data_IF_691941133332
#
_entry.id   IF_691941133332
#
_cell.length_a   1.000
_cell.length_b   1.000
_cell.length_c   1.000
_cell.angle_alpha   90.00
_cell.angle_beta   90.00
_cell.angle_gamma   90.00
#
_symmetry.space_group_name_H-M   'P 1'
#
loop_
_entity.id
_entity.type
_entity.pdbx_description
1 polymer ?
#
# COMPACT_ATOMS: atom_id res chain seq x y z
N UNK A 1 6.53 -6.46 6.39
CA UNK A 1 6.02 -5.50 5.67
C UNK A 1 6.03 -4.15 5.75
N UNK A 2 5.76 -3.02 5.18
CA UNK A 2 5.50 -1.96 5.77
C UNK A 2 4.32 -1.55 5.57
N UNK A 3 3.46 -1.42 5.02
CA UNK A 3 2.34 -1.28 4.12
C UNK A 3 1.52 -2.05 3.22
N UNK A 4 0.38 -2.44 3.12
CA UNK A 4 -0.56 -2.44 2.14
C UNK A 4 -1.46 -2.13 1.54
N UNK A 5 -2.39 -2.35 0.66
CA UNK A 5 -3.37 -1.50 -0.11
C UNK A 5 -4.38 -2.84 -0.09
N UNK A 6 -5.53 -2.49 -0.94
CA UNK A 6 -6.80 -3.32 -1.54
C UNK A 6 -6.94 -3.47 -3.14
N UNK A 7 -5.55 -3.97 -3.71
CA UNK A 7 -5.07 -4.41 -4.97
C UNK A 7 -6.34 -5.91 -4.99
N UNK A 8 -6.38 -6.47 -4.14
CA UNK A 8 -7.46 -7.71 -4.15
C UNK A 8 -8.97 -7.31 -4.71
N UNK A 9 -9.15 -6.34 -4.51
CA UNK A 9 -10.52 -6.23 -4.81
C UNK A 9 -10.47 -5.45 -6.34
N UNK A 10 -9.76 -4.60 -6.74
CA UNK A 10 -9.49 -4.20 -7.88
C UNK A 10 -9.08 -5.44 -8.77
N UNK A 11 -8.27 -6.68 -8.44
CA UNK A 11 -7.92 -7.71 -8.97
C UNK A 11 -9.40 -8.73 -9.66
N UNK A 12 -10.08 -8.65 -8.59
CA UNK A 12 -11.51 -9.37 -8.89
C UNK A 12 -12.37 -8.86 -10.14
N UNK A 13 -12.19 -7.40 -9.76
CA UNK A 13 -12.81 -6.08 -10.78
C UNK A 13 -12.73 -6.36 -11.95
N UNK A 14 -10.97 -6.30 -12.17
CA UNK A 14 -10.23 -6.79 -12.68
C UNK A 14 -10.53 -7.72 -14.33
N UNK A 15 -11.01 -9.03 -13.69
CA UNK A 15 -11.49 -10.64 -14.19
C UNK A 15 -13.12 -9.92 -14.89
N UNK A 16 -13.86 -8.78 -14.20
CA UNK A 16 -15.24 -8.86 -14.99
C UNK A 16 -15.37 -7.93 -15.98
N UNK A 17 -15.79 -8.77 -17.27
CA UNK A 17 -15.51 -7.64 -18.38
C UNK A 17 -16.08 -6.51 -17.98
N UNK A 18 -17.27 -6.12 -17.18
CA UNK A 18 -18.01 -4.72 -16.96
C UNK A 18 -17.00 -3.71 -16.28
N UNK A 19 -16.32 -4.52 -15.00
CA UNK A 19 -15.37 -3.64 -14.68
C UNK A 19 -14.21 -3.04 -14.82
N UNK A 20 -13.65 -4.13 -16.09
CA UNK A 20 -11.91 -4.31 -16.82
C UNK A 20 -11.67 -3.06 -16.61
N UNK A 21 -12.03 -2.49 -17.84
CA UNK A 21 -11.44 -1.15 -17.95
C UNK A 21 -11.39 -0.07 -17.23
N UNK A 22 -12.15 0.10 -16.44
CA UNK A 22 -12.49 0.89 -15.34
C UNK A 22 -11.33 0.62 -13.89
N UNK A 23 -11.30 -0.22 -13.37
CA UNK A 23 -10.81 -1.25 -12.89
C UNK A 23 -9.42 -1.01 -13.07
N UNK A 24 -8.77 -0.91 -14.44
CA UNK A 24 -7.49 -0.68 -15.57
C UNK A 24 -7.40 0.72 -15.10
N UNK A 25 -8.17 1.66 -15.53
CA UNK A 25 -7.71 3.18 -15.34
C UNK A 25 -7.45 3.68 -14.40
N UNK A 26 -8.00 3.00 -12.77
CA UNK A 26 -8.21 3.58 -11.60
C UNK A 26 -7.56 2.93 -10.70
N UNK A 27 -6.65 1.80 -10.67
CA UNK A 27 -5.70 1.08 -10.01
C UNK A 27 -4.05 1.94 -9.66
N UNK A 28 -3.87 1.95 -10.79
CA UNK A 28 -2.46 3.20 -10.64
C UNK A 28 -3.11 4.73 -10.07
N UNK A 29 -3.46 5.26 -9.82
CA UNK A 29 -3.90 6.65 -9.14
C UNK A 29 -4.41 6.22 -7.77
N UNK A 30 -5.18 5.35 -7.87
CA UNK A 30 -5.22 4.90 -6.13
C UNK A 30 -3.88 4.63 -5.51
N UNK A 31 -3.23 3.58 -6.19
CA UNK A 31 -2.13 2.99 -6.03
C UNK A 31 -1.13 4.30 -5.20
N UNK A 32 -0.82 5.51 -6.23
CA UNK A 32 -0.25 6.63 -5.98
C UNK A 32 -1.13 7.78 -5.00
N UNK A 33 -1.96 7.39 -4.67
CA UNK A 33 -2.86 7.94 -3.42
C UNK A 33 -2.15 7.39 -1.77
N UNK A 34 -2.24 6.03 -2.16
CA UNK A 34 -1.75 5.28 -1.24
C UNK A 34 -0.28 5.53 -0.72
N UNK A 35 0.57 5.49 -1.82
CA UNK A 35 2.06 5.43 -1.76
C UNK A 35 2.07 6.96 -1.14
N UNK A 36 1.52 8.02 -1.31
CA UNK A 36 1.65 9.55 -0.82
C UNK A 36 1.14 9.49 0.70
N UNK A 37 0.56 8.84 0.89
CA UNK A 37 0.11 8.85 2.69
C UNK A 37 0.73 7.44 3.31
N UNK A 38 2.27 6.97 2.78
CA UNK A 38 2.48 6.27 3.62
C UNK A 38 4.18 6.97 3.40
N UNK A 39 4.16 7.42 2.50
CA UNK A 39 5.61 8.71 2.66
C UNK A 39 5.10 9.43 3.56
N UNK A 40 3.79 10.20 4.04
CA UNK A 40 4.04 11.21 5.07
C UNK A 40 3.56 10.25 6.58
N UNK A 41 3.17 8.95 6.33
CA UNK A 41 2.94 8.13 7.68
C UNK A 41 4.30 7.91 8.19
N UNK A 42 5.59 8.01 7.28
CA UNK A 42 6.79 7.25 7.44
C UNK A 42 7.60 8.41 7.80
N UNK A 43 7.45 9.77 7.40
CA UNK A 43 8.35 10.85 8.23
C UNK A 43 7.26 11.15 9.67
N UNK A 44 5.70 11.14 10.00
CA UNK A 44 5.16 11.37 10.67
C UNK A 44 5.94 10.20 12.00
N UNK A 45 6.08 8.77 11.71
CA UNK A 45 6.57 7.71 12.38
C UNK A 45 8.38 7.96 12.50
N UNK A 46 8.89 8.36 11.74
CA UNK A 46 10.98 8.24 12.08
C UNK A 46 11.00 9.75 11.79
N UNK A 47 10.38 10.90 11.24
CA UNK A 47 11.02 11.97 11.18
C UNK A 47 11.89 12.22 9.79
N UNK A 48 11.73 11.04 8.96
CA UNK A 48 12.58 10.82 8.00
C UNK A 48 11.97 10.12 6.72
N UNK A 49 11.92 9.98 5.58
CA UNK A 49 11.56 8.65 5.12
C UNK A 49 12.92 7.86 5.19
N UNK A 50 12.28 6.47 4.99
CA UNK A 50 12.86 5.23 4.74
C UNK A 50 12.50 4.05 3.89
N UNK A 51 13.45 3.13 3.31
CA UNK A 51 13.25 2.26 2.54
C UNK A 51 11.54 1.40 3.38
N UNK A 52 10.75 1.63 2.21
CA UNK A 52 9.60 0.77 2.56
C UNK A 52 9.33 -0.46 1.72
N UNK A 53 8.36 -1.60 2.67
CA UNK A 53 8.28 -2.76 2.26
C UNK A 53 6.77 -2.42 1.43
N UNK A 54 6.49 -2.72 0.51
CA UNK A 54 5.11 -2.68 -0.18
C UNK A 54 4.81 -4.17 -0.49
N UNK A 55 3.28 -4.96 0.13
CA UNK A 55 2.67 -6.40 -0.10
C UNK A 55 1.88 -5.76 -1.55
N UNK A 56 2.15 -6.72 -2.14
CA UNK A 56 0.75 -6.52 -3.42
C UNK A 56 0.95 -8.08 -3.83
N UNK A 57 -0.56 -8.48 -4.40
CA UNK A 57 -0.91 -9.46 -4.98
C UNK A 57 0.01 -10.33 -6.34
N UNK A 58 0.14 -11.68 -6.29
CA UNK A 58 0.12 -11.95 -7.96
C UNK A 58 -0.88 -12.23 -8.67
N UNK A 59 -1.53 -11.33 -9.13
CA UNK A 59 -2.89 -11.53 -9.91
C UNK A 59 -2.27 -10.82 -11.23
N UNK A 60 -3.72 -11.13 -12.05
CA UNK A 60 -3.82 -10.46 -13.33
C UNK A 60 -3.69 -8.82 -13.62
N UNK A 61 -4.18 -8.40 -12.80
CA UNK A 61 -3.89 -7.23 -12.89
C UNK A 61 -2.99 -6.79 -12.69
N UNK A 62 -2.03 -6.89 -11.68
CA UNK A 62 -0.80 -6.65 -10.70
C UNK A 62 -0.04 -7.01 -12.15
N UNK A 63 0.22 -8.28 -13.30
CA UNK A 63 0.97 -8.62 -14.05
C UNK A 63 1.10 -7.79 -14.94
N UNK A 64 -0.34 -7.06 -15.84
CA UNK A 64 -0.84 -6.50 -16.37
C UNK A 64 -0.29 -4.80 -16.88
N UNK A 65 -0.23 -4.53 -15.60
CA UNK A 65 -0.13 -3.28 -14.95
C UNK A 65 0.72 -2.86 -14.40
N UNK A 66 1.85 -3.88 -14.37
CA UNK A 66 3.40 -3.92 -13.82
C UNK A 66 3.98 -2.32 -14.22
N UNK A 67 4.12 -2.75 -15.38
CA UNK A 67 5.00 -1.37 -16.28
C UNK A 67 4.77 -0.23 -15.65
N UNK A 68 3.26 0.66 -15.64
CA UNK A 68 2.55 1.80 -15.09
C UNK A 68 2.75 1.89 -13.99
N UNK A 69 3.00 0.89 -12.80
CA UNK A 69 2.88 0.91 -11.65
C UNK A 69 4.42 1.19 -11.23
N UNK A 70 5.64 0.42 -11.68
CA UNK A 70 7.28 0.78 -11.85
C UNK A 70 7.34 1.56 -12.07
N UNK A 71 6.81 2.11 -12.88
CA UNK A 71 6.64 3.88 -13.53
C UNK A 71 6.29 5.07 -13.01
N UNK A 72 5.20 4.86 -11.70
CA UNK A 72 4.91 5.60 -10.87
C UNK A 72 5.93 5.96 -9.91
N UNK A 73 6.06 4.47 -9.20
CA UNK A 73 6.82 4.73 -8.37
C UNK A 73 8.31 5.05 -8.74
N UNK A 74 8.83 4.86 -10.08
CA UNK A 74 10.06 5.68 -10.97
C UNK A 74 10.19 7.25 -10.41
N UNK A 75 8.67 8.06 -11.41
CA UNK A 75 8.35 9.21 -11.23
C UNK A 75 8.46 10.07 -9.96
N UNK A 76 7.95 9.05 -8.55
CA UNK A 76 7.68 9.92 -7.49
C UNK A 76 9.52 9.65 -6.77
N UNK A 77 10.45 8.80 -7.80
CA UNK A 77 12.15 8.92 -7.24
C UNK A 77 12.40 7.74 -6.15
N UNK A 78 11.63 6.75 -6.45
CA UNK A 78 11.69 5.31 -6.03
C UNK A 78 13.19 4.81 -6.58
N UNK A 79 13.84 4.13 -5.96
CA UNK A 79 14.44 3.30 -6.62
C UNK A 79 14.48 1.50 -5.85
N UNK A 80 14.13 0.36 -6.47
CA UNK A 80 14.20 -0.71 -5.85
C UNK A 80 15.01 -1.51 -4.94
N UNK A 81 15.10 -1.86 -3.94
CA UNK A 81 16.25 -2.32 -3.36
C UNK A 81 16.08 -3.63 -2.76
N UNK A 82 17.03 -4.64 -2.07
CA UNK A 82 16.56 -5.92 -1.63
C UNK A 82 15.79 -5.86 -0.56
N UNK A 83 15.71 -6.77 0.35
CA UNK A 83 15.29 -6.84 1.12
C UNK A 83 15.52 -6.97 2.37
N UNK A 84 16.78 -7.61 2.37
CA UNK A 84 17.85 -7.08 3.57
C UNK A 84 18.28 -6.09 3.51
N UNK A 85 18.48 -5.00 2.43
CA UNK A 85 18.50 -3.67 2.80
C UNK A 85 17.88 -2.78 2.68
N UNK A 86 16.36 -2.69 2.93
CA UNK A 86 15.08 -2.37 3.72
C UNK A 86 15.67 -2.56 4.89
N UNK A 87 15.69 -4.00 5.46
CA UNK A 87 15.33 -4.14 7.37
C UNK A 87 17.16 -3.63 7.76
N UNK A 88 17.73 -3.15 6.95
CA UNK A 88 18.54 -2.94 7.88
C UNK A 88 18.62 -1.41 8.46
N UNK A 89 17.59 -0.82 7.83
CA UNK A 89 17.05 0.70 8.36
C UNK A 89 16.44 0.27 9.81
N UNK A 90 16.94 0.85 10.33
CA UNK A 90 16.70 1.17 12.45
C UNK A 90 15.26 1.07 12.47
N UNK A 91 14.48 1.76 11.92
CA UNK A 91 13.02 1.92 11.72
C UNK A 91 12.28 0.06 12.08
N UNK A 92 12.81 -0.67 11.27
CA UNK A 92 12.34 -2.19 11.66
C UNK A 92 12.67 -2.97 13.08
N UNK A 93 13.46 -2.10 13.65
CA UNK A 93 14.24 -2.71 14.81
C UNK A 93 12.96 -2.23 16.05
N UNK A 94 11.87 -0.97 15.72
CA UNK A 94 11.02 -0.36 16.51
C UNK A 94 10.71 -1.27 17.42
N UNK A 95 10.32 -1.25 18.25
CA UNK A 95 9.18 -2.19 19.35
C UNK A 95 7.80 -2.35 18.90
N UNK A 96 7.01 -3.19 19.14
CA UNK A 96 5.99 -3.24 18.77
C UNK A 96 4.76 -4.21 19.34
N UNK A 97 4.06 -3.50 20.34
CA UNK A 97 3.26 -4.02 21.39
C UNK A 97 1.85 -4.18 21.12
N UNK A 98 1.25 -4.29 19.79
CA UNK A 98 -0.41 -4.12 18.80
C UNK A 98 -0.58 -5.54 19.43
N UNK A 99 -1.53 -6.17 20.08
CA UNK A 99 -2.32 -7.45 20.08
C UNK A 99 -3.66 -7.24 20.24
N UNK A 100 -3.74 -8.00 18.96
CA UNK A 100 -5.07 -7.56 17.87
C UNK A 100 -5.31 -8.35 16.84
N UNK A 101 -6.47 -8.52 16.11
CA UNK A 101 -7.14 -9.42 14.85
C UNK A 101 -7.06 -8.72 13.93
N UNK A 102 -6.75 -7.29 14.06
CA UNK A 102 -6.63 -6.50 13.00
C UNK A 102 -5.62 -6.26 11.95
N UNK A 103 -5.59 -6.54 10.54
CA UNK A 103 -4.49 -6.62 9.61
C UNK A 103 -3.89 -5.17 9.62
N UNK A 104 -3.43 -4.68 10.72
CA UNK A 104 -3.08 -2.97 9.91
C UNK A 104 -1.95 -3.04 9.78
N UNK A 105 -1.49 -2.29 8.56
CA UNK A 105 -0.24 -1.96 8.23
C UNK A 105 0.49 -1.51 9.11
N UNK A 106 1.53 -2.73 9.09
CA UNK A 106 2.89 -2.53 9.99
C UNK A 106 3.42 -1.10 10.21
N UNK A 107 3.43 -0.30 9.84
CA UNK A 107 3.43 1.25 10.19
C UNK A 107 2.42 2.22 11.50
N UNK A 108 1.44 1.52 10.85
CA UNK A 108 0.39 1.57 11.99
C UNK A 108 0.23 1.22 13.42
N UNK A 109 0.84 0.13 13.71
CA UNK A 109 1.44 -0.37 14.57
C UNK A 109 2.68 -0.03 15.31
N UNK A 110 3.88 -0.23 14.79
CA UNK A 110 4.59 1.38 15.33
C UNK A 110 4.25 2.35 15.32
N UNK A 111 3.77 3.51 15.17
CA UNK A 111 2.88 4.61 15.23
C UNK A 111 1.96 4.51 16.40
N UNK A 112 1.54 3.30 16.88
CA UNK A 112 0.19 3.30 18.06
C UNK A 112 1.56 2.58 19.24
N UNK A 113 2.43 2.24 19.07
CA UNK A 113 3.48 1.76 19.86
C UNK A 113 4.05 2.82 20.54
N UNK A 114 3.85 3.89 19.61
CA UNK A 114 5.25 5.26 20.09
C UNK A 114 3.90 6.15 20.65
N UNK A 115 2.32 5.83 20.95
CA UNK A 115 1.66 6.71 20.91
C UNK A 115 0.93 7.79 20.23
N UNK A 116 1.46 7.87 18.77
CA UNK A 116 1.44 8.62 17.82
C UNK A 116 0.01 8.82 17.25
N UNK A 117 -0.79 9.77 17.21
CA UNK A 117 -2.22 9.61 15.76
C UNK A 117 -1.70 8.74 14.77
N UNK A 118 -2.87 7.94 14.73
CA UNK A 118 -2.59 7.10 12.83
C UNK A 118 -3.78 7.78 12.62
N UNK A 119 -3.33 8.02 11.35
CA UNK A 119 -3.91 8.98 9.92
C UNK A 119 -4.67 7.79 9.31
N UNK A 120 -5.82 7.93 8.78
CA UNK A 120 -6.60 7.00 7.87
C UNK A 120 -5.83 6.47 6.63
N UNK A 121 -5.77 4.99 6.08
CA UNK A 121 -5.15 5.12 5.19
C UNK A 121 -6.69 5.55 3.58
N UNK A 122 -5.79 5.52 2.50
CA UNK A 122 -6.93 6.14 1.28
C UNK A 122 -7.58 5.01 1.04
N UNK A 123 -8.99 5.01 0.95
CA UNK A 123 -10.19 3.88 0.71
C UNK A 123 -9.73 3.88 -0.87
N UNK A 124 -10.08 2.64 -1.25
CA UNK A 124 -10.23 2.62 -2.70
C UNK A 124 -11.67 3.41 -3.00
N UNK A 125 -12.02 3.73 -4.57
CA UNK A 125 -12.79 4.58 -5.12
C UNK A 125 -14.42 3.73 -4.62
N UNK A 126 -15.21 4.36 -4.08
CA UNK A 126 -16.59 3.67 -3.70
C UNK A 126 -16.85 2.51 -4.72
N UNK A 127 -16.98 3.25 -6.02
CA UNK A 127 -17.69 1.84 -6.88
C UNK A 127 -16.68 0.76 -6.78
N UNK A 128 -15.42 0.28 -6.48
CA UNK A 128 -14.26 -0.87 -6.06
C UNK A 128 -15.06 -1.03 -4.78
N UNK A 129 -15.36 -0.91 -3.64
CA UNK A 129 -16.45 -1.21 -2.42
C UNK A 129 -17.27 -2.04 -3.03
N UNK A 130 -18.04 -0.94 -3.26
CA UNK A 130 -19.37 -1.59 -3.80
C UNK A 130 -19.60 -2.91 -4.80
N UNK A 131 -19.05 -2.66 -5.69
CA UNK A 131 -18.85 -3.54 -6.49
C UNK A 131 -18.35 -5.29 -6.00
N UNK A 132 -17.15 -4.82 -5.40
CA UNK A 132 -16.26 -6.14 -4.75
C UNK A 132 -17.65 -6.47 -3.57
N UNK A 133 -18.55 -5.75 -3.05
CA UNK A 133 -19.19 -6.38 -1.90
C UNK A 133 -20.30 -7.33 -2.83
N UNK A 134 -20.79 -6.82 -3.88
CA UNK A 134 -22.07 -7.70 -4.65
C UNK A 134 -21.66 -8.93 -5.12
N UNK A 135 -19.92 -9.08 -5.43
CA UNK A 135 -19.76 -10.15 -6.00
C UNK A 135 -20.25 -11.63 -5.50
#
# INVERSE_FOLDING_TARGET
MTFDNSDYMFAALYTTPEHRERARREYVPYMEAVVASFEAAAVALAGREFPQILVIHANELNADLMPELLAMFRSRGYSFVTLEHALADDVYRLPEDYVGRGGFSWIHRWTRTKGLPIKAEPEPPAWVSEAWGNR
#
